data_IF_083513825856
#
_entry.id   IF_083513825856
#
_cell.length_a   1.000
_cell.length_b   1.000
_cell.length_c   1.000
_cell.angle_alpha   90.00
_cell.angle_beta   90.00
_cell.angle_gamma   90.00
#
_symmetry.space_group_name_H-M   'P 1'
#
loop_
_entity.id
_entity.type
_entity.pdbx_description
1 polymer ?
#
# COMPACT_ATOMS: atom_id res chain seq x y z
N UNK A 1 8.39 19.47 22.08
CA UNK A 1 7.61 19.41 23.01
C UNK A 1 6.97 20.55 23.15
N UNK A 2 7.28 21.91 22.96
CA UNK A 2 6.20 22.87 23.90
C UNK A 2 5.00 22.76 23.20
N UNK A 3 4.41 22.60 21.75
CA UNK A 3 3.18 22.56 21.25
C UNK A 3 2.74 21.43 21.76
N UNK A 4 2.91 20.57 22.54
CA UNK A 4 1.96 19.37 23.03
C UNK A 4 1.27 19.74 24.12
N UNK A 5 -0.20 18.89 24.25
CA UNK A 5 -0.88 19.21 25.22
C UNK A 5 -0.66 19.24 26.80
N UNK A 6 -0.54 20.36 27.86
CA UNK A 6 -0.36 20.67 29.01
C UNK A 6 -0.09 18.68 29.87
N UNK A 7 -1.46 18.32 29.71
CA UNK A 7 -1.54 16.95 30.30
C UNK A 7 -0.49 15.87 29.68
N UNK A 8 -0.16 15.95 28.68
CA UNK A 8 0.22 15.09 27.67
C UNK A 8 2.03 15.06 28.43
N UNK A 9 2.14 16.00 28.49
CA UNK A 9 3.30 17.26 28.25
C UNK A 9 4.04 16.62 30.07
N UNK A 10 3.44 17.10 31.06
CA UNK A 10 3.86 16.73 32.37
C UNK A 10 4.33 15.05 32.69
N UNK A 11 2.99 14.13 31.61
CA UNK A 11 2.94 12.78 32.22
C UNK A 11 3.76 12.20 31.63
N UNK A 12 4.81 12.65 29.88
CA UNK A 12 5.37 11.89 28.96
C UNK A 12 6.53 12.62 28.38
N UNK A 13 6.78 14.03 29.01
CA UNK A 13 7.99 14.34 28.41
C UNK A 13 8.90 13.91 28.53
N UNK A 14 9.70 13.39 29.46
CA UNK A 14 10.69 13.02 29.60
C UNK A 14 11.52 11.22 28.84
N UNK A 15 10.23 10.74 29.01
CA UNK A 15 9.87 9.38 28.79
C UNK A 15 9.75 9.51 26.46
N UNK A 16 9.48 10.44 26.27
CA UNK A 16 9.54 10.95 25.00
C UNK A 16 10.51 11.32 24.26
N UNK A 17 11.42 12.20 25.19
CA UNK A 17 12.71 12.47 24.71
C UNK A 17 14.02 11.22 24.94
N UNK A 18 13.80 10.36 25.98
CA UNK A 18 14.70 9.13 26.23
C UNK A 18 14.65 8.34 24.73
N UNK A 19 13.56 8.31 24.22
CA UNK A 19 12.31 7.44 22.98
C UNK A 19 13.31 8.33 21.92
N UNK A 20 13.13 9.44 22.03
CA UNK A 20 14.14 10.11 20.78
C UNK A 20 15.78 9.98 21.08
N UNK A 21 16.06 9.68 22.35
CA UNK A 21 17.25 10.04 21.94
C UNK A 21 18.06 8.69 21.58
N UNK A 22 17.46 7.81 22.30
CA UNK A 22 17.87 6.40 21.82
C UNK A 22 17.55 5.81 20.47
N UNK A 23 16.31 6.45 20.06
CA UNK A 23 16.57 6.22 18.93
C UNK A 23 17.66 6.74 17.58
N UNK A 24 18.04 8.18 17.59
CA UNK A 24 18.71 8.95 17.30
C UNK A 24 19.99 8.01 17.01
N UNK A 25 20.67 7.38 18.49
CA UNK A 25 21.78 7.00 18.97
C UNK A 25 21.69 5.42 17.89
N UNK A 26 20.27 4.97 17.60
CA UNK A 26 20.31 3.68 17.07
C UNK A 26 21.51 3.59 15.55
N UNK A 27 22.11 2.69 15.22
CA UNK A 27 23.12 2.68 13.67
C UNK A 27 22.27 2.12 12.61
N UNK A 28 22.42 2.32 11.39
CA UNK A 28 21.04 2.90 10.41
C UNK A 28 20.94 0.90 10.26
N UNK A 29 21.70 -0.16 10.47
CA UNK A 29 21.27 -1.28 10.35
C UNK A 29 19.95 -2.00 11.26
N UNK A 30 19.95 -1.09 12.31
CA UNK A 30 19.08 -1.38 13.50
C UNK A 30 17.96 -0.58 13.08
N UNK A 31 17.60 0.21 12.36
CA UNK A 31 16.68 1.06 11.77
C UNK A 31 15.72 0.03 10.90
N UNK A 32 14.08 0.02 11.35
CA UNK A 32 13.03 -0.62 11.08
C UNK A 32 13.40 -0.07 9.04
N UNK A 33 12.74 -1.01 8.12
CA UNK A 33 12.83 -0.46 7.20
C UNK A 33 11.67 0.59 6.62
N UNK A 34 11.90 1.64 5.65
CA UNK A 34 11.50 2.39 5.55
C UNK A 34 9.64 2.42 4.71
N UNK A 35 9.28 2.84 5.29
CA UNK A 35 7.52 2.94 5.04
C UNK A 35 7.36 3.09 3.60
N UNK A 36 6.69 2.46 2.48
CA UNK A 36 6.34 2.59 1.11
C UNK A 36 5.70 3.94 1.13
N UNK A 37 6.26 4.91 -0.26
CA UNK A 37 6.35 5.91 -0.14
C UNK A 37 4.32 6.16 -0.76
N UNK A 38 3.63 6.81 -0.43
CA UNK A 38 2.55 7.08 -1.22
C UNK A 38 2.25 6.97 -2.84
N UNK A 39 1.47 6.48 -3.16
CA UNK A 39 1.28 6.12 -4.78
C UNK A 39 1.68 7.38 -5.58
N UNK A 40 2.20 7.82 -6.83
CA UNK A 40 2.73 8.70 -7.40
C UNK A 40 0.92 8.96 -8.09
N UNK A 41 1.31 10.05 -8.60
CA UNK A 41 0.11 10.47 -9.77
C UNK A 41 -0.27 9.61 -10.64
N UNK A 42 0.83 8.99 -11.40
CA UNK A 42 0.63 8.14 -12.14
C UNK A 42 -0.36 6.77 -12.09
N UNK A 43 0.65 6.17 -10.70
CA UNK A 43 -0.20 5.39 -10.22
C UNK A 43 -1.14 5.44 -9.45
N UNK A 44 -2.04 6.51 -9.38
CA UNK A 44 -3.05 6.87 -8.62
C UNK A 44 -4.07 6.82 -9.73
N UNK A 45 -3.70 7.21 -10.75
CA UNK A 45 -4.97 7.05 -12.15
C UNK A 45 -4.80 5.90 -12.57
N UNK A 46 -3.66 5.11 -12.97
CA UNK A 46 -4.08 3.40 -12.50
C UNK A 46 -4.53 2.58 -11.71
N UNK A 47 -4.30 3.04 -10.84
CA UNK A 47 -5.15 2.62 -9.15
C UNK A 47 -6.95 2.76 -9.31
N UNK A 48 -7.35 3.73 -10.01
CA UNK A 48 -8.73 4.37 -10.38
C UNK A 48 -9.01 3.35 -11.54
N UNK A 49 -8.24 2.95 -12.52
CA UNK A 49 -8.82 2.35 -13.40
C UNK A 49 -9.14 0.37 -13.37
N UNK A 50 -8.30 0.34 -12.37
CA UNK A 50 -8.25 -1.26 -11.58
C UNK A 50 -9.20 -0.88 -11.16
N UNK A 51 -9.43 0.33 -9.97
CA UNK A 51 -11.18 -0.23 -9.57
C UNK A 51 -12.28 0.06 -10.15
N UNK A 52 -12.27 0.73 -11.81
CA UNK A 52 -13.59 0.64 -12.19
C UNK A 52 -13.73 -0.75 -12.90
N UNK A 53 -12.32 -1.17 -13.61
CA UNK A 53 -12.19 -2.65 -13.87
C UNK A 53 -12.97 -3.37 -12.99
N UNK A 54 -12.44 -3.70 -11.51
CA UNK A 54 -12.97 -4.23 -10.91
C UNK A 54 -14.51 -4.34 -10.13
N UNK A 55 -15.05 -3.24 -10.17
CA UNK A 55 -16.05 -3.13 -10.10
C UNK A 55 -17.32 -3.52 -11.31
N UNK A 56 -16.66 -3.13 -12.38
CA UNK A 56 -17.84 -4.00 -13.72
C UNK A 56 -17.54 -5.60 -13.72
N UNK A 57 -16.04 -5.99 -13.38
CA UNK A 57 -16.10 -7.47 -13.21
C UNK A 57 -17.34 -8.39 -11.85
N UNK A 58 -17.38 -7.62 -11.12
CA UNK A 58 -18.02 -8.01 -9.30
C UNK A 58 -19.39 -7.94 -10.19
N UNK A 59 -19.68 -7.07 -10.71
CA UNK A 59 -21.40 -6.99 -11.34
C UNK A 59 -21.77 -7.98 -12.01
N UNK A 60 -20.93 -8.39 -13.21
CA UNK A 60 -21.02 -9.30 -13.73
C UNK A 60 -21.11 -10.93 -13.45
N UNK A 61 -20.31 -10.90 -12.38
CA UNK A 61 -20.32 -11.90 -11.39
C UNK A 61 -20.88 -12.30 -10.01
N UNK A 62 -22.24 -11.08 -10.00
CA UNK A 62 -22.91 -10.67 -8.74
C UNK A 62 -21.94 -11.04 -7.58
N UNK A 63 -21.07 -10.65 -7.80
CA UNK A 63 -20.39 -10.26 -6.20
C UNK A 63 -19.97 -8.65 -5.68
N UNK A 64 -19.94 -8.92 -4.48
CA UNK A 64 -19.03 -7.33 -3.82
C UNK A 64 -17.79 -7.20 -4.64
N UNK A 65 -17.40 -6.18 -5.43
CA UNK A 65 -16.09 -5.79 -5.57
C UNK A 65 -14.85 -5.62 -4.79
N UNK A 66 -15.34 -6.09 -3.87
CA UNK A 66 -13.66 -6.08 -2.33
C UNK A 66 -13.40 -7.88 -2.10
N UNK A 67 -14.55 -8.34 -2.47
CA UNK A 67 -14.02 -10.08 -2.55
C UNK A 67 -13.04 -10.21 -3.45
N UNK A 68 -13.23 -9.61 -4.48
CA UNK A 68 -12.13 -9.45 -5.89
C UNK A 68 -10.97 -8.88 -5.76
N UNK A 69 -11.01 -7.52 -5.41
CA UNK A 69 -10.12 -6.63 -5.07
C UNK A 69 -9.95 -5.53 -4.54
N UNK A 70 -9.28 -5.25 -3.38
CA UNK A 70 -9.61 -3.91 -2.48
C UNK A 70 -8.25 -2.95 -2.81
N UNK A 71 -8.63 -1.78 -2.41
CA UNK A 71 -7.64 -0.69 -2.30
C UNK A 71 -6.06 -0.93 -1.83
N UNK A 72 -5.99 -1.66 -1.19
CA UNK A 72 -4.88 -2.70 -0.94
C UNK A 72 -4.05 -3.15 -2.15
N UNK A 73 -5.11 -3.94 -2.59
CA UNK A 73 -4.22 -5.18 -3.60
C UNK A 73 -4.01 -4.27 -5.00
N UNK A 74 -4.61 -3.16 -5.37
CA UNK A 74 -4.03 -2.49 -6.24
C UNK A 74 -3.03 -1.37 -6.44
N UNK A 75 -2.76 -1.16 -4.90
CA UNK A 75 -1.26 -0.62 -4.90
C UNK A 75 -0.23 -1.22 -4.36
N UNK A 76 -0.28 -2.65 -3.89
CA UNK A 76 0.33 -3.58 -3.83
C UNK A 76 0.98 -4.20 -5.34
N UNK A 77 0.13 -3.97 -6.30
CA UNK A 77 0.06 -4.78 -7.59
C UNK A 77 0.68 -3.71 -8.68
N UNK A 78 0.21 -2.23 -8.51
CA UNK A 78 1.23 -1.18 -9.03
C UNK A 78 3.09 -1.17 -8.87
N UNK A 79 2.75 -1.54 -7.06
CA UNK A 79 4.19 -1.17 -7.00
C UNK A 79 5.09 -2.24 -7.08
N UNK A 80 4.34 -3.38 -7.42
CA UNK A 80 5.22 -4.66 -8.14
C UNK A 80 5.57 -4.42 -9.24
N UNK A 81 4.49 -4.30 -10.35
CA UNK A 81 4.87 -3.94 -11.62
C UNK A 81 5.95 -3.12 -11.67
N UNK A 82 5.79 -1.89 -11.30
CA UNK A 82 6.65 -0.52 -11.39
C UNK A 82 8.40 -0.90 -10.89
N UNK A 83 8.65 -1.76 -10.02
CA UNK A 83 9.95 -2.13 -9.67
C UNK A 83 9.97 -3.33 -9.16
N UNK A 84 9.20 -4.08 -8.15
CA UNK A 84 9.08 -4.97 -7.51
C UNK A 84 8.94 -6.20 -8.24
N UNK A 85 8.85 -7.02 -9.03
CA UNK A 85 8.42 -7.76 -9.76
C UNK A 85 8.97 -9.10 -9.11
N UNK A 86 10.46 -8.90 -8.95
CA UNK A 86 11.06 -9.75 -8.29
C UNK A 86 10.80 -10.21 -6.43
N UNK A 87 9.92 -9.67 -6.42
CA UNK A 87 9.42 -10.25 -5.20
C UNK A 87 8.19 -10.93 -4.52
N UNK A 88 7.35 -10.98 -3.63
CA UNK A 88 6.50 -12.07 -3.62
C UNK A 88 5.38 -11.04 -4.62
N UNK A 89 4.71 -11.89 -4.99
CA UNK A 89 3.64 -11.42 -5.94
C UNK A 89 2.77 -10.78 -4.81
N UNK A 90 1.88 -9.76 -5.40
CA UNK A 90 0.71 -9.80 -5.26
C UNK A 90 -0.37 -10.37 -4.72
N UNK A 91 -1.46 -10.71 -3.60
CA UNK A 91 -1.93 -11.45 -3.06
C UNK A 91 -3.45 -12.11 -4.39
N UNK A 92 -3.81 -10.94 -5.28
CA UNK A 92 -4.63 -11.02 -6.30
C UNK A 92 -4.18 -11.86 -7.28
N UNK A 93 -2.87 -11.50 -7.53
CA UNK A 93 -2.14 -12.65 -8.51
C UNK A 93 -1.71 -13.75 -7.60
N UNK A 94 -2.47 -14.45 -6.61
CA UNK A 94 -2.86 -15.74 -5.99
C UNK A 94 -4.35 -16.42 -5.94
N UNK A 95 -3.97 -18.19 -6.18
CA UNK A 95 -5.53 -18.25 -6.23
C UNK A 95 -6.41 -18.34 -7.09
N UNK A 96 -7.36 -18.43 -6.57
CA UNK A 96 -8.72 -17.99 -7.41
C UNK A 96 -8.85 -16.75 -7.83
N UNK A 97 -8.59 -16.02 -7.08
CA UNK A 97 -8.65 -14.33 -7.76
C UNK A 97 -8.02 -14.25 -9.06
N UNK A 98 -6.56 -14.87 -8.92
CA UNK A 98 -5.92 -15.03 -9.98
C UNK A 98 -7.13 -15.18 -11.49
N UNK A 99 -7.21 -16.29 -11.37
CA UNK A 99 -8.25 -16.42 -12.33
C UNK A 99 -9.31 -15.74 -12.62
N UNK A 100 -9.90 -15.44 -11.89
CA UNK A 100 -11.01 -14.50 -11.55
C UNK A 100 -10.66 -13.08 -12.33
N UNK A 101 -9.94 -12.61 -11.60
CA UNK A 101 -9.78 -10.84 -12.41
C UNK A 101 -8.21 -10.64 -11.94
N UNK A 102 -7.17 -11.79 -11.46
CA UNK A 102 -5.34 -11.27 -11.02
C UNK A 102 -5.05 -10.52 -12.71
N UNK A 103 -5.27 -11.78 -13.35
CA UNK A 103 -4.72 -11.48 -14.93
C UNK A 103 -5.11 -10.62 -15.78
N UNK A 104 -6.36 -10.44 -15.55
CA UNK A 104 -7.06 -8.77 -15.89
C UNK A 104 -6.39 -7.45 -15.68
N UNK A 105 -6.52 -7.65 -14.16
CA UNK A 105 -5.51 -6.21 -13.76
C UNK A 105 -4.40 -6.25 -13.72
N UNK A 106 -3.71 -7.39 -13.99
CA UNK A 106 -1.94 -7.30 -14.57
C UNK A 106 -1.74 -6.62 -15.83
N UNK A 107 -2.23 -7.03 -16.59
CA UNK A 107 -2.29 -6.66 -17.96
C UNK A 107 -2.79 -4.89 -17.89
N UNK A 108 -4.13 -4.38 -17.27
CA UNK A 108 -4.44 -2.79 -17.11
C UNK A 108 -3.15 -2.41 -16.64
N UNK A 109 -2.34 -3.18 -15.37
CA UNK A 109 -1.41 -2.23 -14.42
C UNK A 109 -0.39 -2.12 -15.72
N UNK A 110 0.23 -3.50 -16.27
CA UNK A 110 1.38 -3.22 -16.94
C UNK A 110 1.26 -1.89 -18.02
N UNK A 111 -0.40 -1.72 -18.67
CA UNK A 111 -0.60 -0.18 -19.34
C UNK A 111 0.32 0.61 -19.04
N UNK A 112 1.08 1.69 -19.92
CA UNK A 112 1.28 2.79 -19.45
C UNK A 112 0.11 3.60 -19.44
N UNK A 113 0.05 4.22 -18.37
CA UNK A 113 -0.69 5.52 -18.02
C UNK A 113 -0.80 6.38 -19.51
N UNK A 114 -0.91 6.67 -20.39
CA UNK A 114 -1.14 7.99 -21.67
C UNK A 114 -2.15 8.88 -20.80
#
# INVERSE_FOLDING_TARGET
IAELPDGTRRRHADTLLELVDRALGLPVRELPPSVPPPLSVTQTRRARRLRVHTVTRAEELGMAPEMLARRRDFEELLRWVDGMEGQRAPAVLDGWRRTVIGEELLALAREAGT
#
